data_IF_776438393678
#
_entry.id   IF_776438393678
#
_cell.length_a   1.000
_cell.length_b   1.000
_cell.length_c   1.000
_cell.angle_alpha   90.00
_cell.angle_beta   90.00
_cell.angle_gamma   90.00
#
_symmetry.space_group_name_H-M   'P 1'
#
loop_
_entity.id
_entity.type
_entity.pdbx_description
1 polymer ?
#
# COMPACT_ATOMS: atom_id res chain seq x y z
N UNK A 1 -24.67 16.02 10.24
CA UNK A 1 -25.42 14.45 10.75
C UNK A 1 -24.78 13.62 11.02
N UNK A 2 -25.80 12.85 12.03
CA UNK A 2 -25.00 11.13 12.47
C UNK A 2 -24.35 10.71 11.25
N UNK A 3 -23.70 9.51 11.89
CA UNK A 3 -22.97 8.57 10.70
C UNK A 3 -23.98 7.45 10.79
N UNK A 4 -23.80 6.86 9.20
CA UNK A 4 -24.89 5.98 9.34
C UNK A 4 -24.12 4.56 10.18
N UNK A 5 -22.97 4.31 10.67
CA UNK A 5 -22.32 3.15 10.39
C UNK A 5 -22.73 3.36 12.36
N UNK A 6 -22.88 1.57 12.47
CA UNK A 6 -23.18 1.37 14.01
C UNK A 6 -22.14 1.29 15.31
N UNK A 7 -20.54 0.98 14.21
CA UNK A 7 -19.20 0.82 15.15
C UNK A 7 -19.22 2.11 16.40
N UNK A 8 -18.89 2.03 17.59
CA UNK A 8 -18.84 2.98 18.26
C UNK A 8 -17.35 3.48 17.71
N UNK A 9 -16.19 3.33 17.51
CA UNK A 9 -14.96 3.54 16.77
C UNK A 9 -15.55 4.67 15.74
N UNK A 10 -16.27 4.43 14.68
CA UNK A 10 -16.48 5.16 14.01
C UNK A 10 -17.26 6.35 13.75
N UNK A 11 -18.69 5.56 14.89
CA UNK A 11 -19.45 6.82 15.55
C UNK A 11 -20.06 6.76 16.84
N UNK A 12 -18.64 7.50 17.23
CA UNK A 12 -18.48 7.77 18.74
C UNK A 12 -19.77 8.36 19.61
N UNK A 13 -20.26 9.48 18.74
CA UNK A 13 -21.51 10.06 19.28
C UNK A 13 -22.64 9.11 19.53
N UNK A 14 -23.00 8.00 18.65
CA UNK A 14 -24.17 7.06 18.44
C UNK A 14 -25.24 8.59 17.86
N UNK A 15 -26.43 7.54 18.45
CA UNK A 15 -27.85 8.21 17.03
C UNK A 15 -27.63 9.79 18.15
N UNK A 16 -27.04 10.19 18.93
CA UNK A 16 -26.74 11.45 19.62
C UNK A 16 -25.90 12.61 17.99
N UNK A 17 -25.55 12.22 16.84
CA UNK A 17 -25.02 12.81 15.93
C UNK A 17 -24.26 13.73 16.25
N UNK A 18 -23.77 14.42 15.26
CA UNK A 18 -22.46 15.68 14.91
C UNK A 18 -21.20 15.01 15.25
N UNK A 19 -21.25 13.68 14.48
CA UNK A 19 -19.71 13.16 13.69
C UNK A 19 -18.78 13.78 12.89
N UNK A 20 -19.30 14.93 12.44
CA UNK A 20 -18.62 15.27 11.34
C UNK A 20 -17.27 15.84 12.06
N UNK A 21 -15.87 15.49 11.15
CA UNK A 21 -14.83 16.10 12.06
C UNK A 21 -14.33 17.06 11.52
N UNK A 22 -14.92 17.84 10.14
CA UNK A 22 -14.46 18.95 9.61
C UNK A 22 -14.44 19.95 10.21
N UNK A 23 -13.95 21.29 9.84
CA UNK A 23 -14.37 22.65 10.45
C UNK A 23 -14.86 23.54 9.61
N UNK A 24 -15.74 24.06 9.75
CA UNK A 24 -17.10 24.28 10.90
C UNK A 24 -17.92 22.65 10.35
N UNK A 25 -18.01 21.94 11.47
CA UNK A 25 -18.84 20.61 11.33
C UNK A 25 -20.13 20.61 10.52
N UNK A 26 -20.78 21.94 10.60
CA UNK A 26 -22.08 21.96 10.09
C UNK A 26 -22.11 22.14 8.61
N UNK A 27 -20.96 22.33 8.17
CA UNK A 27 -20.49 22.98 7.03
C UNK A 27 -21.09 24.64 6.95
N UNK A 28 -20.76 25.29 5.65
CA UNK A 28 -21.21 27.41 5.38
C UNK A 28 -22.36 26.80 4.64
N UNK A 29 -23.15 27.73 4.70
CA UNK A 29 -24.01 28.62 4.01
C UNK A 29 -23.47 29.61 3.65
N UNK A 30 -23.57 30.02 2.37
CA UNK A 30 -23.02 31.29 1.89
C UNK A 30 -24.10 31.88 0.57
N UNK A 31 -23.47 33.49 0.07
CA UNK A 31 -25.01 34.00 -0.59
C UNK A 31 -26.08 33.88 -0.62
N UNK A 32 -26.48 34.07 1.41
CA UNK A 32 -27.45 34.45 2.03
C UNK A 32 -27.30 35.35 3.01
N UNK A 33 -28.25 36.23 3.40
CA UNK A 33 -28.35 36.93 4.85
C UNK A 33 -28.50 36.10 5.93
N UNK A 34 -27.57 36.28 6.83
CA UNK A 34 -27.38 35.91 7.59
C UNK A 34 -28.72 35.55 8.81
N UNK A 35 -29.33 34.62 9.58
CA UNK A 35 -30.16 34.34 10.61
C UNK A 35 -29.52 33.87 12.24
N UNK A 36 -30.19 33.95 13.04
CA UNK A 36 -29.71 33.35 14.32
C UNK A 36 -29.24 31.88 14.01
N UNK A 37 -30.25 31.12 13.16
CA UNK A 37 -30.29 29.28 13.08
C UNK A 37 -30.02 28.95 11.71
N UNK A 38 -28.98 29.87 10.99
CA UNK A 38 -28.94 29.78 9.07
C UNK A 38 -28.92 31.28 8.37
N UNK A 39 -29.02 30.54 7.45
CA UNK A 39 -29.72 32.31 6.38
C UNK A 39 -30.75 32.13 5.82
N UNK A 40 -31.04 33.20 5.08
CA UNK A 40 -32.37 33.49 4.16
C UNK A 40 -31.90 33.78 3.00
N UNK A 41 -32.61 33.83 1.48
CA UNK A 41 -32.05 34.71 0.67
C UNK A 41 -33.85 35.07 0.12
N UNK A 42 -33.25 36.06 -0.78
CA UNK A 42 -34.75 36.67 -1.39
C UNK A 42 -34.50 35.64 -3.07
N UNK A 43 -36.26 35.08 -3.28
CA UNK A 43 -36.18 34.64 -4.76
C UNK A 43 -36.28 35.56 -5.76
N UNK A 44 -36.05 34.91 -6.62
CA UNK A 44 -35.85 36.01 -8.05
C UNK A 44 -37.43 36.04 -9.06
N UNK A 45 -37.48 36.74 -9.91
CA UNK A 45 -38.32 36.42 -10.56
C UNK A 45 -39.52 35.47 -10.79
N UNK A 46 -38.86 34.41 -10.85
CA UNK A 46 -38.97 33.34 -10.98
C UNK A 46 -39.42 32.16 -9.56
N UNK A 47 -39.38 33.16 -8.28
CA UNK A 47 -39.94 32.50 -7.83
C UNK A 47 -38.72 31.95 -7.05
N UNK A 48 -37.64 31.54 -7.43
CA UNK A 48 -36.21 30.37 -6.95
C UNK A 48 -35.15 31.39 -5.84
N UNK A 49 -34.96 30.89 -4.86
CA UNK A 49 -34.13 31.30 -4.23
C UNK A 49 -32.52 30.43 -4.05
N UNK A 50 -31.74 31.28 -4.10
CA UNK A 50 -30.14 30.04 -4.54
C UNK A 50 -29.29 30.42 -3.01
N UNK A 51 -28.93 29.65 -2.41
CA UNK A 51 -28.10 28.94 -1.45
C UNK A 51 -26.83 28.45 -1.66
N UNK A 52 -25.62 29.39 -1.35
CA UNK A 52 -24.20 28.06 -1.69
C UNK A 52 -24.25 27.39 -0.39
N UNK A 53 -23.80 26.02 -0.14
CA UNK A 53 -23.38 25.12 0.70
C UNK A 53 -22.41 24.43 0.29
N UNK A 54 -21.07 24.96 1.23
CA UNK A 54 -19.83 24.43 1.48
C UNK A 54 -19.52 23.06 2.29
N UNK A 55 -19.71 21.56 1.66
CA UNK A 55 -18.96 21.25 3.43
C UNK A 55 -17.71 21.05 3.17
N UNK A 56 -17.59 19.98 4.53
CA UNK A 56 -16.14 19.80 4.88
C UNK A 56 -15.22 19.26 3.73
N UNK A 57 -13.81 18.70 4.37
CA UNK A 57 -13.09 17.57 3.37
C UNK A 57 -12.78 16.43 3.71
N UNK A 58 -13.65 16.38 4.86
CA UNK A 58 -13.25 14.81 5.91
C UNK A 58 -13.88 14.06 5.61
N UNK A 59 -13.83 12.65 4.87
CA UNK A 59 -14.69 11.90 4.42
C UNK A 59 -15.41 10.91 5.28
N UNK A 60 -16.56 10.95 4.65
CA UNK A 60 -17.58 10.31 5.97
C UNK A 60 -18.46 11.75 6.59
N UNK A 61 -17.75 12.81 6.69
CA UNK A 61 -19.20 14.17 7.12
C UNK A 61 -20.32 13.96 6.14
N UNK A 62 -21.57 13.87 7.07
CA UNK A 62 -22.77 13.59 6.50
C UNK A 62 -23.36 15.33 6.83
N UNK A 63 -24.29 15.61 6.13
CA UNK A 63 -24.93 16.80 5.69
C UNK A 63 -26.48 16.63 4.97
N UNK A 64 -27.51 17.26 5.92
CA UNK A 64 -28.58 17.69 5.09
C UNK A 64 -29.27 18.87 5.02
N UNK A 65 -29.25 19.68 4.38
CA UNK A 65 -29.98 20.93 4.37
C UNK A 65 -31.20 21.33 4.36
N UNK A 66 -31.92 21.28 5.56
CA UNK A 66 -33.34 22.26 5.68
C UNK A 66 -33.62 23.68 5.03
N UNK A 67 -34.88 23.77 4.01
CA UNK A 67 -35.16 24.77 3.20
C UNK A 67 -36.75 24.77 3.84
N UNK A 68 -37.06 26.27 3.84
CA UNK A 68 -38.72 26.08 4.38
C UNK A 68 -38.97 27.97 3.91
N UNK A 69 -39.83 28.05 4.06
CA UNK A 69 -40.42 29.86 3.54
C UNK A 69 -41.16 30.59 4.70
N UNK A 70 -41.42 29.93 6.02
CA UNK A 70 -41.90 30.49 6.96
C UNK A 70 -40.04 29.88 8.25
N UNK A 71 -39.82 31.30 8.84
CA UNK A 71 -38.59 31.19 9.30
C UNK A 71 -38.74 30.53 10.59
N UNK A 72 -39.80 30.69 11.24
CA UNK A 72 -39.88 30.24 12.63
C UNK A 72 -40.08 28.51 12.61
N UNK A 73 -40.48 27.68 11.19
CA UNK A 73 -40.15 26.58 11.13
C UNK A 73 -39.08 26.12 10.91
N UNK A 74 -38.44 26.99 10.16
CA UNK A 74 -37.18 26.44 9.52
C UNK A 74 -36.04 26.74 10.72
N UNK A 75 -36.32 27.85 11.60
CA UNK A 75 -35.61 27.53 13.22
C UNK A 75 -35.82 26.50 14.00
N UNK A 76 -36.92 25.60 13.77
CA UNK A 76 -37.30 24.77 14.94
C UNK A 76 -36.91 23.51 14.57
N UNK A 77 -35.88 23.30 12.78
CA UNK A 77 -35.24 21.68 12.83
C UNK A 77 -34.44 21.90 13.45
N UNK A 78 -34.29 20.00 14.07
CA UNK A 78 -33.27 19.71 14.98
C UNK A 78 -32.57 18.16 14.31
N UNK A 79 -31.69 17.91 14.74
CA UNK A 79 -30.87 16.51 14.12
C UNK A 79 -31.49 15.08 14.95
N UNK A 80 -32.08 14.11 14.52
CA UNK A 80 -32.29 12.97 14.99
C UNK A 80 -31.60 11.93 14.11
N UNK A 81 -29.97 11.49 14.86
CA UNK A 81 -29.44 10.70 13.89
C UNK A 81 -29.40 10.87 12.83
N UNK A 82 -29.51 10.30 11.74
CA UNK A 82 -29.53 10.68 10.09
C UNK A 82 -30.62 11.30 9.52
N UNK A 83 -31.77 11.68 10.37
CA UNK A 83 -32.98 12.02 9.77
C UNK A 83 -32.74 13.85 10.38
N UNK A 84 -33.65 14.52 9.84
CA UNK A 84 -33.85 15.85 10.32
C UNK A 84 -35.13 15.74 10.68
N UNK A 85 -35.90 16.51 11.83
CA UNK A 85 -36.81 16.21 12.78
C UNK A 85 -37.61 17.79 12.87
N UNK A 86 -38.79 18.26 12.56
CA UNK A 86 -39.45 19.64 12.77
C UNK A 86 -39.44 19.51 14.49
N UNK A 87 -40.06 20.47 14.85
CA UNK A 87 -40.71 20.74 16.08
C UNK A 87 -41.46 20.12 16.76
N UNK A 88 -42.16 19.41 16.31
CA UNK A 88 -43.18 18.32 16.99
C UNK A 88 -42.61 16.88 16.80
N UNK A 89 -41.40 16.79 16.52
CA UNK A 89 -40.46 15.90 16.50
C UNK A 89 -40.97 14.82 15.20
N UNK A 90 -41.39 15.25 13.90
CA UNK A 90 -41.59 14.43 12.54
C UNK A 90 -40.48 14.82 11.69
N UNK A 91 -40.00 13.49 12.02
CA UNK A 91 -39.29 13.49 10.55
C UNK A 91 -39.82 14.48 8.97
N UNK A 92 -38.74 15.46 8.87
CA UNK A 92 -38.82 15.85 7.29
C UNK A 92 -38.37 15.24 6.09
N UNK A 93 -39.56 15.26 5.39
CA UNK A 93 -39.45 14.72 3.98
C UNK A 93 -38.26 15.02 2.77
N UNK A 94 -37.88 14.08 2.35
CA UNK A 94 -36.78 14.57 1.04
C UNK A 94 -38.02 14.79 0.03
N UNK A 95 -38.98 14.72 -0.34
CA UNK A 95 -39.58 14.82 -0.95
C UNK A 95 -41.09 15.67 -0.51
N UNK A 96 -40.97 17.08 -0.84
CA UNK A 96 -42.10 18.20 -0.91
C UNK A 96 -42.94 18.24 -1.96
N UNK A 97 -44.59 18.43 -1.46
CA UNK A 97 -46.03 19.04 -2.66
C UNK A 97 -46.23 19.87 -1.48
N UNK A 98 -46.28 19.79 -0.08
CA UNK A 98 -47.14 20.72 1.04
C UNK A 98 -46.74 20.96 2.10
N UNK A 99 -45.25 20.20 2.50
CA UNK A 99 -44.70 20.40 3.63
C UNK A 99 -43.98 22.16 3.98
N UNK A 100 -44.79 22.60 5.00
CA UNK A 100 -43.56 23.58 5.05
C UNK A 100 -41.99 23.70 5.12
N UNK A 101 -41.40 22.79 5.77
CA UNK A 101 -39.82 22.90 5.45
C UNK A 101 -39.55 21.30 4.69
N UNK A 102 -38.44 21.10 3.75
CA UNK A 102 -38.03 19.98 3.33
C UNK A 102 -36.62 20.24 3.74
N UNK A 103 -36.31 18.73 3.49
CA UNK A 103 -34.94 18.75 3.18
C UNK A 103 -34.16 17.96 2.38
N UNK A 104 -32.98 18.20 1.60
CA UNK A 104 -31.96 17.56 0.76
C UNK A 104 -32.20 15.64 1.11
N UNK A 105 -31.84 15.36 0.55
CA UNK A 105 -31.15 13.76 0.54
C UNK A 105 -29.49 14.00 1.46
N UNK A 106 -29.68 13.23 2.47
CA UNK A 106 -28.44 13.26 2.44
C UNK A 106 -26.65 13.38 1.81
N UNK A 107 -26.11 13.81 2.16
CA UNK A 107 -24.59 14.05 1.14
C UNK A 107 -23.68 13.80 2.19
N UNK A 108 -22.87 13.04 1.78
CA UNK A 108 -21.06 12.22 2.24
C UNK A 108 -20.18 12.36 1.56
N UNK A 109 -19.54 13.35 2.24
CA UNK A 109 -18.14 13.86 2.03
C UNK A 109 -17.67 12.35 1.24
N UNK A 110 -16.92 11.89 0.14
CA UNK A 110 -16.31 11.57 -0.44
C UNK A 110 -14.85 11.96 -0.75
N UNK A 111 -13.35 11.44 -0.51
CA UNK A 111 -12.47 11.84 -1.05
C UNK A 111 -11.63 11.40 -2.06
N UNK A 112 -11.01 11.80 -2.58
CA UNK A 112 -9.89 11.35 -3.97
C UNK A 112 -8.73 11.14 -3.09
N UNK A 113 -8.55 9.93 -3.65
CA UNK A 113 -6.78 9.45 -2.89
C UNK A 113 -5.62 9.47 -4.21
N UNK A 114 -5.03 10.58 -4.64
CA UNK A 114 -4.33 10.02 -5.84
C UNK A 114 -2.79 9.69 -5.66
N UNK A 115 -2.88 8.42 -6.43
CA UNK A 115 -1.84 7.64 -6.28
C UNK A 115 -0.25 7.52 -7.75
N UNK A 116 0.44 8.25 -7.19
CA UNK A 116 1.04 7.72 -8.37
C UNK A 116 2.19 6.44 -8.17
N UNK A 117 2.30 5.56 -9.00
CA UNK A 117 2.14 4.06 -9.20
C UNK A 117 3.68 3.84 -10.11
N UNK A 118 4.88 4.10 -9.78
CA UNK A 118 5.75 3.14 -10.43
C UNK A 118 6.54 2.03 -9.92
N UNK A 119 7.51 1.77 -10.73
CA UNK A 119 8.76 0.68 -10.50
C UNK A 119 10.11 0.89 -10.67
N UNK A 120 11.09 -0.20 -9.86
CA UNK A 120 11.96 -0.18 -10.56
C UNK A 120 12.44 -0.44 -11.81
N UNK A 121 13.32 -0.30 -12.55
CA UNK A 121 13.92 -0.97 -13.85
C UNK A 121 13.77 -1.73 -13.75
N UNK A 122 14.27 -2.41 -14.97
CA UNK A 122 14.89 -3.99 -15.32
C UNK A 122 15.74 -4.48 -14.01
N UNK A 123 15.62 -5.62 -13.64
CA UNK A 123 16.37 -6.51 -12.44
C UNK A 123 17.71 -6.70 -13.43
N UNK A 124 18.66 -5.96 -12.53
CA UNK A 124 20.02 -6.13 -12.97
C UNK A 124 20.85 -6.10 -11.75
N UNK A 125 22.02 -6.72 -11.95
CA UNK A 125 23.11 -7.05 -10.93
C UNK A 125 22.25 -8.24 -9.54
N UNK A 126 21.34 -9.20 -9.98
CA UNK A 126 21.64 -10.10 -9.10
C UNK A 126 22.44 -11.22 -9.39
N UNK A 127 23.66 -10.40 -9.24
CA UNK A 127 24.53 -11.90 -9.41
C UNK A 127 25.67 -11.75 -9.14
N UNK A 128 26.82 -12.25 -8.56
CA UNK A 128 28.36 -12.46 -7.73
C UNK A 128 29.21 -12.03 -9.14
N UNK A 129 29.82 -11.23 -10.04
CA UNK A 129 31.20 -12.05 -10.80
C UNK A 129 32.39 -12.26 -9.92
N UNK A 130 32.80 -13.00 -10.19
CA UNK A 130 34.36 -13.49 -9.49
C UNK A 130 35.33 -14.48 -10.58
N UNK A 131 36.51 -14.56 -9.84
CA UNK A 131 37.29 -15.98 -9.57
C UNK A 131 37.43 -16.83 -8.63
N UNK A 132 37.63 -18.20 -9.10
CA UNK A 132 37.80 -19.50 -8.36
C UNK A 132 39.67 -19.71 -8.48
N UNK A 133 40.18 -19.24 -7.79
CA UNK A 133 41.88 -19.20 -7.64
C UNK A 133 42.38 -20.52 -8.34
N UNK A 134 41.71 -21.92 -7.31
CA UNK A 134 42.30 -22.86 -7.63
C UNK A 134 41.62 -24.20 -8.88
N UNK A 135 42.48 -24.68 -9.34
CA UNK A 135 41.89 -25.42 -10.24
C UNK A 135 40.80 -26.75 -9.14
N UNK A 136 39.53 -27.31 -9.54
CA UNK A 136 39.05 -28.20 -8.85
C UNK A 136 38.69 -29.36 -10.09
N UNK A 137 38.19 -30.64 -9.79
CA UNK A 137 37.73 -31.57 -10.48
C UNK A 137 36.18 -31.87 -9.51
N UNK A 138 35.18 -31.71 -10.15
CA UNK A 138 34.09 -32.49 -9.16
C UNK A 138 33.10 -33.02 -10.12
N UNK A 139 33.51 -34.37 -9.05
CA UNK A 139 32.85 -35.78 -9.87
C UNK A 139 31.41 -35.80 -10.20
N UNK A 140 30.30 -36.32 -11.19
CA UNK A 140 29.16 -36.44 -11.59
C UNK A 140 28.42 -37.07 -10.13
N UNK A 141 27.56 -35.86 -9.63
CA UNK A 141 26.67 -36.19 -8.38
C UNK A 141 27.10 -35.70 -7.54
N UNK A 142 28.27 -35.30 -6.94
CA UNK A 142 29.22 -34.86 -6.22
C UNK A 142 28.97 -33.55 -6.06
N UNK A 143 29.10 -32.72 -4.22
CA UNK A 143 29.15 -31.39 -3.87
C UNK A 143 30.56 -30.99 -3.59
N UNK A 144 31.18 -30.19 -4.60
CA UNK A 144 32.66 -29.27 -3.68
C UNK A 144 32.40 -28.30 -3.35
N UNK A 145 33.45 -27.96 -2.03
CA UNK A 145 33.41 -26.21 -1.59
C UNK A 145 34.64 -25.99 -2.69
N UNK A 146 34.11 -24.65 -3.04
CA UNK A 146 35.17 -24.01 -3.71
C UNK A 146 35.89 -22.63 -2.96
N UNK A 147 36.77 -22.44 -3.36
CA UNK A 147 36.97 -20.88 -2.82
C UNK A 147 36.80 -20.18 -4.20
N UNK A 148 36.46 -18.64 -3.31
CA UNK A 148 36.01 -17.69 -4.34
C UNK A 148 36.68 -16.43 -4.21
N UNK A 149 37.04 -15.63 -5.13
CA UNK A 149 36.99 -14.40 -5.19
C UNK A 149 36.38 -13.11 -5.96
N UNK A 150 35.58 -12.86 -4.98
CA UNK A 150 34.64 -12.09 -5.70
C UNK A 150 34.91 -10.60 -6.40
N UNK A 151 34.54 -10.14 -7.43
CA UNK A 151 35.01 -9.10 -7.70
C UNK A 151 35.07 -7.78 -6.57
N UNK A 152 35.82 -6.84 -6.55
CA UNK A 152 35.85 -6.13 -5.21
C UNK A 152 34.86 -4.81 -5.05
N UNK A 153 33.70 -4.88 -5.99
CA UNK A 153 32.89 -4.29 -5.59
C UNK A 153 31.36 -5.09 -5.78
N UNK A 154 31.37 -6.83 -5.51
CA UNK A 154 30.37 -7.20 -4.95
C UNK A 154 30.90 -8.07 -3.77
N UNK A 155 30.60 -8.41 -2.62
CA UNK A 155 31.04 -8.94 -1.40
C UNK A 155 29.67 -10.42 -1.69
N UNK A 156 30.15 -11.46 -0.96
CA UNK A 156 29.50 -12.23 -0.96
C UNK A 156 28.92 -12.06 0.68
N UNK A 157 27.34 -12.47 0.90
CA UNK A 157 26.96 -12.39 2.08
C UNK A 157 26.28 -13.89 2.27
N UNK A 158 26.58 -14.31 3.26
CA UNK A 158 26.44 -15.58 3.79
C UNK A 158 25.45 -16.02 3.47
N UNK A 159 25.29 -17.11 2.71
CA UNK A 159 23.74 -18.49 2.77
C UNK A 159 23.10 -17.44 1.94
N UNK A 160 23.09 -16.25 1.27
CA UNK A 160 22.30 -15.91 -0.15
C UNK A 160 21.91 -16.55 -1.13
N UNK A 161 22.75 -17.33 -1.64
CA UNK A 161 23.11 -17.78 -3.03
C UNK A 161 22.38 -19.32 -2.74
N UNK A 162 21.66 -19.88 -1.75
CA UNK A 162 21.41 -20.87 -1.25
C UNK A 162 20.39 -21.36 -2.43
N UNK A 163 20.51 -22.61 -2.65
CA UNK A 163 19.30 -22.93 -4.18
C UNK A 163 19.41 -21.97 -5.37
N UNK A 164 20.34 -21.06 -5.82
CA UNK A 164 21.08 -20.31 -6.75
C UNK A 164 21.72 -20.92 -7.46
N UNK A 165 23.08 -20.50 -8.36
CA UNK A 165 23.44 -21.27 -9.24
C UNK A 165 24.95 -20.50 -9.47
N UNK A 166 26.22 -21.37 -9.63
CA UNK A 166 27.28 -20.93 -9.85
C UNK A 166 27.42 -20.77 -11.48
N UNK A 167 27.81 -20.47 -12.05
CA UNK A 167 27.85 -20.58 -13.75
C UNK A 167 29.60 -20.19 -13.94
N UNK A 168 30.43 -21.07 -14.20
CA UNK A 168 31.69 -21.05 -14.61
C UNK A 168 32.36 -22.36 -16.12
N UNK A 169 31.70 -21.89 -16.75
CA UNK A 169 31.53 -22.81 -18.51
C UNK A 169 30.53 -23.91 -17.96
N UNK A 170 30.18 -24.46 -17.04
CA UNK A 170 29.23 -25.74 -16.35
C UNK A 170 28.06 -24.24 -15.38
N UNK A 171 27.51 -24.95 -14.99
CA UNK A 171 26.16 -24.60 -14.20
C UNK A 171 26.08 -25.73 -13.06
N UNK A 172 26.26 -25.25 -11.62
CA UNK A 172 26.23 -25.91 -10.49
C UNK A 172 25.54 -25.58 -9.76
N UNK A 173 24.60 -25.99 -9.16
CA UNK A 173 23.39 -25.67 -7.82
C UNK A 173 24.68 -25.56 -6.51
N UNK A 174 23.86 -24.35 -5.84
CA UNK A 174 24.29 -23.67 -4.47
C UNK A 174 23.63 -24.32 -3.62
N UNK A 175 24.60 -24.87 -2.57
CA UNK A 175 23.99 -25.49 -1.55
C UNK A 175 24.25 -24.62 -0.44
N UNK A 176 25.39 -23.98 -0.30
CA UNK A 176 25.45 -22.87 0.91
C UNK A 176 26.93 -21.71 0.41
N UNK A 177 26.72 -20.71 1.20
CA UNK A 177 28.24 -19.85 0.81
C UNK A 177 28.64 -19.10 1.85
N UNK A 178 30.00 -19.11 2.24
CA UNK A 178 30.17 -17.94 2.85
C UNK A 178 30.87 -16.61 2.28
N UNK A 179 31.26 -15.94 2.64
CA UNK A 179 31.54 -14.39 1.82
C UNK A 179 33.01 -14.68 1.42
N UNK A 180 33.73 -15.97 0.83
CA UNK A 180 34.87 -16.39 0.65
C UNK A 180 34.63 -17.50 -0.12
N UNK A 181 33.78 -18.60 0.23
CA UNK A 181 33.58 -20.18 -0.46
C UNK A 181 32.08 -19.98 -0.72
N UNK A 182 32.31 -21.21 -1.70
CA UNK A 182 30.66 -21.64 -2.42
C UNK A 182 30.56 -22.86 -2.22
N UNK A 183 29.80 -23.78 -1.67
CA UNK A 183 29.61 -25.21 -1.57
C UNK A 183 29.10 -25.21 -3.04
N UNK A 184 29.21 -26.32 -3.97
CA UNK A 184 28.26 -26.59 -4.98
C UNK A 184 27.83 -27.85 -5.33
N UNK A 185 26.94 -28.32 -5.64
CA UNK A 185 26.45 -29.70 -6.20
C UNK A 185 26.65 -29.65 -7.57
N UNK A 186 27.35 -30.80 -8.25
CA UNK A 186 27.24 -31.42 -9.77
C UNK A 186 26.11 -32.41 -9.77
N UNK A 187 24.86 -31.50 -10.35
CA UNK A 187 23.26 -32.14 -11.11
C UNK A 187 24.19 -32.86 -12.24
N UNK A 188 24.84 -33.19 -13.10
CA UNK A 188 25.06 -33.45 -14.04
C UNK A 188 25.88 -34.67 -14.10
N UNK A 189 25.73 -35.13 -15.32
CA UNK A 189 25.74 -37.12 -15.41
C UNK A 189 27.55 -36.85 -15.92
N UNK A 190 28.32 -35.97 -15.56
CA UNK A 190 29.78 -36.02 -16.10
C UNK A 190 30.58 -35.04 -15.11
N UNK A 191 32.18 -35.56 -15.19
CA UNK A 191 32.98 -34.81 -14.29
C UNK A 191 32.60 -33.38 -14.90
N UNK A 192 32.95 -32.29 -13.88
CA UNK A 192 33.35 -31.26 -14.54
C UNK A 192 34.70 -30.91 -14.01
N UNK A 193 34.96 -29.99 -14.44
CA UNK A 193 36.88 -29.61 -14.56
C UNK A 193 36.52 -28.05 -14.95
N UNK A 194 37.11 -27.38 -13.52
CA UNK A 194 37.45 -26.07 -13.40
C UNK A 194 39.06 -25.58 -13.17
N UNK A 195 39.48 -24.83 -14.57
CA UNK A 195 40.83 -24.64 -14.19
C UNK A 195 40.99 -23.23 -13.39
N UNK A 196 41.82 -23.10 -12.82
CA UNK A 196 42.62 -22.37 -12.06
C UNK A 196 42.53 -20.94 -12.36
N UNK A 197 41.99 -20.11 -11.60
CA UNK A 197 41.62 -18.28 -12.35
C UNK A 197 40.43 -18.60 -13.16
N UNK A 198 39.64 -19.48 -13.21
CA UNK A 198 38.11 -19.62 -14.04
C UNK A 198 37.32 -18.45 -13.50
N UNK A 199 36.58 -17.62 -14.19
CA UNK A 199 35.77 -16.95 -13.71
C UNK A 199 34.23 -17.72 -13.80
N UNK A 200 33.87 -17.30 -12.69
CA UNK A 200 32.93 -17.11 -12.43
C UNK A 200 31.34 -16.36 -12.76
N UNK A 201 29.81 -16.45 -12.65
CA UNK A 201 28.58 -15.90 -12.06
C UNK A 201 28.36 -16.71 -11.27
N UNK A 202 27.84 -15.75 -10.17
CA UNK A 202 26.78 -16.68 -9.12
C UNK A 202 25.85 -15.92 -9.38
N UNK A 203 24.55 -16.92 -9.29
CA UNK A 203 23.20 -16.37 -9.42
C UNK A 203 22.13 -16.46 -8.27
N UNK A 204 21.54 -16.02 -7.53
CA UNK A 204 20.30 -15.97 -6.40
C UNK A 204 19.32 -17.14 -7.21
N UNK A 205 18.87 -17.51 -6.02
CA UNK A 205 17.42 -18.84 -5.85
C UNK A 205 16.21 -17.51 -6.49
N UNK A 206 15.89 -16.16 -6.41
CA UNK A 206 14.80 -15.34 -6.47
C UNK A 206 14.79 -15.36 -7.66
N UNK A 207 13.21 -15.51 -7.87
CA UNK A 207 12.39 -15.44 -9.13
C UNK A 207 11.45 -15.05 -8.77
N UNK A 208 11.08 -13.36 -9.27
CA UNK A 208 9.99 -12.95 -8.62
C UNK A 208 8.56 -12.81 -9.33
N UNK A 209 8.74 -14.01 -10.02
CA UNK A 209 7.32 -14.39 -11.54
C UNK A 209 7.67 -15.68 -11.48
N UNK A 210 6.73 -16.01 -13.18
CA UNK A 210 6.10 -17.38 -13.28
C UNK A 210 6.65 -18.11 -14.44
N UNK A 211 7.86 -17.30 -14.95
CA UNK A 211 7.83 -16.80 -16.14
C UNK A 211 8.82 -17.91 -16.85
N UNK A 212 9.71 -18.27 -16.45
CA UNK A 212 11.50 -19.32 -16.41
C UNK A 212 10.49 -20.66 -16.22
N UNK A 213 9.69 -21.11 -15.94
CA UNK A 213 8.89 -22.23 -16.29
C UNK A 213 9.57 -23.30 -14.32
N UNK A 214 10.78 -23.83 -14.85
CA UNK A 214 11.36 -24.79 -13.67
C UNK A 214 12.69 -24.63 -13.39
N UNK A 215 13.47 -23.55 -14.79
CA UNK A 215 14.69 -22.71 -14.50
C UNK A 215 14.64 -21.38 -13.24
N UNK A 216 14.69 -21.70 -12.69
CA UNK A 216 14.21 -21.22 -11.00
C UNK A 216 15.65 -20.39 -10.63
N UNK A 217 16.24 -19.21 -11.40
CA UNK A 217 17.20 -18.49 -10.58
C UNK A 217 17.73 -17.32 -11.62
N UNK A 218 16.88 -17.07 -12.34
CA UNK A 218 17.27 -15.45 -13.21
C UNK A 218 16.62 -14.59 -13.07
N UNK A 219 16.34 -13.74 -12.67
CA UNK A 219 15.57 -12.49 -12.70
C UNK A 219 16.07 -11.52 -13.35
N UNK A 220 17.18 -11.71 -14.26
CA UNK A 220 18.41 -10.90 -14.89
C UNK A 220 17.64 -10.39 -15.72
N UNK A 221 17.63 -9.17 -16.15
CA UNK A 221 16.76 -7.97 -17.44
C UNK A 221 15.37 -8.12 -17.48
N UNK A 222 14.92 -9.11 -16.32
CA UNK A 222 13.42 -8.91 -16.20
C UNK A 222 12.50 -7.48 -15.52
N UNK A 223 11.50 -7.23 -16.25
CA UNK A 223 10.81 -5.60 -16.00
C UNK A 223 10.44 -6.52 -13.97
N UNK A 224 10.84 -5.20 -13.76
CA UNK A 224 9.46 -5.27 -11.78
C UNK A 224 8.60 -4.24 -11.89
N UNK A 225 7.33 -5.76 -11.94
CA UNK A 225 6.25 -4.96 -12.02
C UNK A 225 5.41 -3.69 -11.09
N UNK A 226 4.90 -2.79 -11.25
CA UNK A 226 4.34 -2.05 -11.02
C UNK A 226 3.27 -2.54 -9.67
N UNK A 227 3.22 -2.22 -8.80
CA UNK A 227 2.16 -2.76 -7.79
C UNK A 227 1.06 -2.98 -7.94
N UNK A 228 0.33 -4.08 -7.67
CA UNK A 228 -0.96 -4.38 -8.11
C UNK A 228 -1.73 -4.23 -7.28
N UNK A 229 -3.22 -3.05 -7.66
CA UNK A 229 -4.51 -2.82 -7.40
C UNK A 229 -4.97 -3.18 -7.55
N UNK A 230 -5.38 -4.57 -8.34
CA UNK A 230 -6.51 -4.83 -8.63
C UNK A 230 -7.06 -5.94 -7.30
N UNK A 231 -8.59 -5.18 -7.08
CA UNK A 231 -9.23 -6.14 -5.79
C UNK A 231 -8.73 -5.80 -4.48
N UNK A 232 -8.21 -4.37 -4.10
CA UNK A 232 -7.87 -3.40 -3.72
C UNK A 232 -8.05 -2.29 -3.27
N UNK A 233 -7.21 -1.66 -4.29
CA UNK A 233 -6.91 -0.51 -4.19
C UNK A 233 -7.65 0.25 -5.98
N UNK A 234 -8.97 -0.71 -6.36
CA UNK A 234 -9.48 0.08 -7.35
C UNK A 234 -9.79 1.45 -7.62
N UNK A 235 -9.63 1.98 -8.17
CA UNK A 235 -10.62 3.24 -8.91
C UNK A 235 -12.29 3.50 -8.57
N UNK A 236 -12.59 3.15 -7.67
CA UNK A 236 -14.41 2.74 -7.76
C UNK A 236 -14.49 2.75 -5.80
N UNK A 237 -16.16 3.05 -5.59
CA UNK A 237 -16.71 3.17 -4.37
C UNK A 237 -17.27 1.99 -3.98
N UNK A 238 -16.67 0.76 -4.43
CA UNK A 238 -17.02 -0.71 -3.73
C UNK A 238 -16.44 -1.47 -2.53
N UNK A 239 -16.27 -1.71 -1.95
CA UNK A 239 -15.36 -2.15 -0.38
C UNK A 239 -15.01 -3.01 -1.33
N UNK A 240 -15.39 -4.24 -2.26
CA UNK A 240 -14.87 -5.34 -2.83
C UNK A 240 -13.89 -5.48 -3.21
N UNK A 241 -13.06 -4.11 -3.85
CA UNK A 241 -12.44 -3.72 -4.74
C UNK A 241 -11.58 -2.86 -4.70
N UNK A 242 -11.90 -2.00 -3.08
CA UNK A 242 -11.33 -0.78 -2.83
C UNK A 242 -11.75 -0.83 -1.29
N UNK A 243 -10.53 -1.38 -0.50
CA UNK A 243 -10.36 -1.42 1.05
C UNK A 243 -10.59 0.06 1.60
N UNK A 244 -10.58 1.26 1.11
CA UNK A 244 -10.92 2.18 1.91
C UNK A 244 -11.97 2.94 1.25
N UNK A 245 -13.19 2.34 0.70
CA UNK A 245 -14.47 2.49 0.31
C UNK A 245 -15.30 2.51 1.68
N UNK A 246 -15.04 1.89 2.95
CA UNK A 246 -16.05 2.17 3.83
C UNK A 246 -15.15 3.01 4.59
N UNK A 247 -14.03 3.81 4.28
CA UNK A 247 -13.88 5.15 4.97
C UNK A 247 -14.02 6.40 4.13
N UNK A 248 -14.97 6.42 3.05
CA UNK A 248 -15.56 6.51 2.00
C UNK A 248 -14.24 7.46 1.21
N UNK A 249 -13.37 7.00 1.10
CA UNK A 249 -11.66 7.39 0.31
C UNK A 249 -11.92 6.34 -1.32
N UNK A 250 -11.68 7.16 -2.47
CA UNK A 250 -11.90 6.41 -3.84
C UNK A 250 -10.30 6.65 -4.10
N UNK A 251 -9.13 5.72 -4.46
CA UNK A 251 -7.86 5.81 -4.96
C UNK A 251 -8.39 6.22 -6.45
N UNK A 252 -7.37 7.38 -6.73
CA UNK A 252 -7.08 7.85 -8.38
C UNK A 252 -5.81 7.69 -9.02
N UNK A 253 -5.62 7.40 -9.96
CA UNK A 253 -4.77 7.37 -10.57
C UNK A 253 -4.23 8.17 -11.78
N UNK A 254 -4.22 9.40 -11.82
CA UNK A 254 -4.45 11.05 -12.92
C UNK A 254 -3.29 11.55 -12.49
N UNK A 255 -2.12 11.09 -11.90
CA UNK A 255 -1.34 12.19 -11.62
C UNK A 255 0.00 11.23 -11.93
N UNK A 256 1.47 12.37 -12.16
CA UNK A 256 2.60 11.60 -12.40
C UNK A 256 2.42 10.99 -13.75
N UNK A 257 4.16 10.75 -14.52
CA UNK A 257 4.37 10.03 -14.82
C UNK A 257 4.08 8.37 -14.64
N UNK A 258 3.46 7.21 -14.71
CA UNK A 258 3.78 6.06 -14.52
C UNK A 258 4.81 4.76 -14.98
N UNK A 259 6.01 5.32 -14.40
CA UNK A 259 7.10 5.08 -15.42
C UNK A 259 7.88 4.00 -14.65
N UNK A 260 8.22 2.44 -15.31
CA UNK A 260 8.86 1.88 -15.01
C UNK A 260 10.51 1.60 -15.23
N UNK A 261 10.75 3.04 -14.69
CA UNK A 261 11.90 2.89 -14.50
C UNK A 261 13.29 4.00 -13.59
N UNK A 262 12.86 3.33 -12.00
CA UNK A 262 13.09 3.92 -11.25
C UNK A 262 14.65 3.36 -10.80
N UNK A 263 15.70 3.81 -10.25
CA UNK A 263 16.71 2.89 -9.72
C UNK A 263 16.65 2.10 -9.26
N UNK A 264 16.75 0.62 -10.37
CA UNK A 264 17.24 -0.64 -9.50
C UNK A 264 17.88 -0.53 -8.56
N UNK A 265 17.60 -1.20 -7.06
CA UNK A 265 18.45 -2.11 -6.24
C UNK A 265 18.36 -3.35 -5.90
N UNK A 266 18.72 -3.60 -5.80
CA UNK A 266 18.64 -5.43 -4.92
C UNK A 266 18.11 -5.37 -4.10
N UNK A 267 18.89 -5.10 -2.67
CA UNK A 267 18.77 -4.77 -1.38
C UNK A 267 18.46 -3.05 -1.15
N UNK A 268 17.78 -3.20 -0.53
CA UNK A 268 17.52 -1.98 0.13
C UNK A 268 18.83 -1.13 1.17
N UNK A 269 19.60 -0.23 1.14
CA UNK A 269 20.69 -0.25 1.75
C UNK A 269 20.39 0.10 3.52
N UNK A 270 19.12 0.26 3.42
CA UNK A 270 18.81 0.86 4.80
C UNK A 270 17.27 1.18 4.72
N UNK A 271 16.31 1.54 6.11
CA UNK A 271 15.26 1.89 5.84
C UNK A 271 15.00 3.52 6.78
N UNK A 272 15.79 3.76 6.08
CA UNK A 272 15.93 5.42 6.88
C UNK A 272 15.33 6.39 5.58
N UNK A 273 14.63 6.71 6.28
CA UNK A 273 13.40 8.00 5.32
C UNK A 273 13.98 8.62 4.09
N UNK A 274 15.12 9.24 4.54
CA UNK A 274 15.56 9.88 3.41
C UNK A 274 16.29 9.31 2.29
N UNK A 275 17.19 7.87 2.57
CA UNK A 275 17.18 7.05 1.67
C UNK A 275 16.53 6.63 0.59
N UNK A 276 15.15 6.11 1.61
CA UNK A 276 13.93 5.14 0.70
C UNK A 276 13.14 6.59 -0.45
N UNK A 277 12.80 7.28 0.02
CA UNK A 277 12.97 8.78 -1.18
C UNK A 277 13.39 9.21 -1.71
N UNK A 278 14.84 8.98 -1.67
CA UNK A 278 15.79 9.40 -2.71
C UNK A 278 16.30 8.41 -4.14
N UNK A 279 15.14 6.80 -3.79
CA UNK A 279 14.82 6.05 -4.67
C UNK A 279 13.46 6.56 -5.64
N UNK A 280 12.45 6.91 -5.25
CA UNK A 280 11.36 8.18 -5.31
C UNK A 280 11.34 8.77 -6.49
N UNK A 281 10.59 8.82 -8.13
CA UNK A 281 10.53 9.43 -8.67
C UNK A 281 9.60 10.13 -9.00
N UNK A 282 8.82 10.74 -7.44
CA UNK A 282 7.84 11.10 -7.16
C UNK A 282 7.59 12.89 -7.90
N UNK A 283 7.13 12.79 -9.28
CA UNK A 283 6.87 13.95 -9.89
C UNK A 283 5.79 14.45 -9.27
N UNK A 284 5.03 13.84 -8.79
CA UNK A 284 4.01 14.65 -7.99
C UNK A 284 3.94 15.14 -6.65
N UNK A 285 5.20 15.42 -6.38
CA UNK A 285 5.72 15.53 -5.14
C UNK A 285 5.22 17.23 -4.17
N UNK A 286 4.96 18.12 -5.54
CA UNK A 286 4.90 18.93 -5.10
C UNK A 286 3.44 18.79 -4.67
N UNK A 287 2.08 18.26 -4.72
CA UNK A 287 1.05 18.02 -4.56
C UNK A 287 0.96 17.12 -3.16
N UNK A 288 1.87 16.47 -2.62
CA UNK A 288 1.71 15.54 -1.23
C UNK A 288 1.38 16.58 -0.14
N UNK A 289 2.20 17.40 -0.10
CA UNK A 289 1.50 18.20 1.12
C UNK A 289 0.66 19.19 0.67
N UNK A 290 -0.18 18.88 -0.09
CA UNK A 290 -1.34 19.66 -0.24
C UNK A 290 -2.92 19.02 0.66
N UNK A 291 -3.24 19.54 1.16
CA UNK A 291 -4.23 19.58 1.98
C UNK A 291 -5.55 19.52 1.45
N UNK A 292 -5.58 19.92 -0.39
CA UNK A 292 -6.66 19.96 -0.69
C UNK A 292 -6.53 18.42 -1.72
N UNK A 293 -5.62 17.80 -2.26
CA UNK A 293 -5.33 16.33 -2.66
C UNK A 293 -4.32 15.67 -1.79
N UNK A 294 -5.19 14.89 -1.34
CA UNK A 294 -4.40 13.62 -0.89
C UNK A 294 -3.53 12.82 -1.96
N UNK A 295 -1.82 12.88 -1.81
CA UNK A 295 -1.08 12.41 -2.64
C UNK A 295 0.36 11.48 -2.49
N UNK A 296 0.31 10.45 -2.94
CA UNK A 296 1.55 9.57 -2.28
C UNK A 296 1.64 8.98 -3.31
N UNK A 297 3.19 8.36 -3.20
CA UNK A 297 3.57 7.37 -4.16
C UNK A 297 3.85 5.91 -3.97
N UNK A 298 3.42 5.10 -4.87
CA UNK A 298 3.89 3.82 -4.47
C UNK A 298 4.77 3.19 -5.33
N UNK A 299 5.60 2.37 -4.67
CA UNK A 299 7.10 1.79 -5.38
C UNK A 299 7.17 0.34 -5.69
N UNK A 300 7.08 -0.30 -6.66
CA UNK A 300 6.70 -1.78 -6.62
C UNK A 300 8.84 -1.48 -6.64
N UNK A 301 8.86 -2.44 -5.84
CA UNK A 301 11.16 -2.61 -6.14
C UNK A 301 11.03 -3.94 -5.86
N UNK A 302 12.23 -4.69 -5.68
CA UNK A 302 12.66 -5.98 -5.85
C UNK A 302 12.44 -6.71 -4.44
N UNK A 303 13.29 -6.00 -3.05
CA UNK A 303 13.19 -6.68 -1.99
C UNK A 303 13.94 -6.00 -1.48
N UNK A 304 13.10 -5.88 0.12
CA UNK A 304 14.27 -5.34 1.39
C UNK A 304 15.72 -5.28 2.05
N UNK A 305 15.93 -4.52 2.59
CA UNK A 305 17.52 -5.42 3.65
C UNK A 305 17.66 -6.38 3.54
N UNK A 306 18.32 -6.89 3.57
CA UNK A 306 18.82 -7.86 3.88
C UNK A 306 18.82 -8.60 4.72
N UNK A 307 18.50 -8.09 5.94
CA UNK A 307 18.08 -9.03 6.83
C UNK A 307 16.78 -8.99 6.76
N UNK A 308 15.86 -8.73 5.99
CA UNK A 308 14.13 -8.58 5.78
C UNK A 308 14.43 -9.13 4.46
N UNK A 309 15.07 -9.74 3.70
CA UNK A 309 14.57 -10.09 2.24
C UNK A 309 14.05 -11.49 2.31
N UNK A 310 14.42 -12.51 3.14
CA UNK A 310 13.88 -13.71 3.28
C UNK A 310 14.78 -14.69 2.22
N UNK A 311 15.98 -14.37 2.29
CA UNK A 311 17.26 -14.98 2.13
C UNK A 311 17.65 -15.89 3.61
N UNK A 312 18.50 -17.14 3.55
CA UNK A 312 18.93 -17.95 4.44
C UNK A 312 20.06 -17.04 5.09
N UNK A 313 20.13 -16.31 6.40
CA UNK A 313 21.01 -15.64 6.94
C UNK A 313 21.30 -16.72 7.97
N UNK A 314 22.29 -16.26 9.08
CA UNK A 314 22.94 -16.61 10.47
C UNK A 314 21.86 -17.51 10.96
N UNK A 315 22.02 -18.32 11.84
CA UNK A 315 20.81 -19.45 12.00
C UNK A 315 19.67 -18.64 12.56
N UNK A 316 18.96 -18.15 11.76
CA UNK A 316 17.35 -18.20 11.76
C UNK A 316 16.86 -18.89 13.07
N UNK A 317 16.56 -17.71 14.11
CA UNK A 317 16.42 -18.13 15.05
C UNK A 317 15.20 -18.92 15.46
N UNK A 318 14.46 -19.45 14.16
CA UNK A 318 13.42 -19.62 14.09
C UNK A 318 12.04 -18.54 14.38
N UNK A 319 12.78 -17.21 15.08
CA UNK A 319 11.61 -16.26 15.20
C UNK A 319 10.54 -15.75 14.13
N UNK A 320 9.18 -15.82 14.49
CA UNK A 320 8.11 -15.96 13.16
C UNK A 320 8.21 -14.17 13.27
N UNK A 321 9.38 -13.26 13.81
CA UNK A 321 9.64 -12.08 13.38
C UNK A 321 10.59 -11.86 12.54
N UNK A 322 11.65 -12.86 12.37
CA UNK A 322 12.80 -12.99 11.43
C UNK A 322 12.16 -13.18 9.88
N UNK A 323 10.68 -12.09 9.30
CA UNK A 323 9.72 -12.86 8.62
C UNK A 323 10.15 -11.63 7.22
N UNK A 324 10.20 -12.06 5.88
CA UNK A 324 10.47 -11.44 4.98
C UNK A 324 9.42 -10.32 4.78
N UNK A 325 10.00 -9.66 4.52
CA UNK A 325 8.99 -7.47 4.78
C UNK A 325 8.54 -7.73 3.09
N UNK A 326 7.55 -7.70 2.91
CA UNK A 326 6.41 -7.83 1.54
C UNK A 326 6.35 -6.08 1.63
N UNK A 327 6.86 -5.62 2.27
CA UNK A 327 6.70 -3.87 2.20
C UNK A 327 6.74 -3.14 2.98
N UNK A 328 6.95 -1.93 2.72
CA UNK A 328 7.55 -0.87 3.93
C UNK A 328 7.01 0.31 3.46
N UNK A 329 6.71 1.91 4.33
CA UNK A 329 6.75 3.06 4.27
C UNK A 329 7.38 3.56 4.71
N UNK A 330 7.83 4.42 3.57
CA UNK A 330 8.77 5.54 3.98
C UNK A 330 9.02 6.12 5.29
N UNK A 331 7.50 6.55 5.84
CA UNK A 331 7.80 7.46 7.19
C UNK A 331 6.46 6.88 8.00
N UNK A 332 6.11 6.93 9.02
CA UNK A 332 4.82 6.88 10.11
C UNK A 332 3.99 8.62 9.46
N UNK A 333 3.08 8.46 9.66
CA UNK A 333 2.32 9.48 9.66
C UNK A 333 2.62 10.48 11.08
N UNK A 334 2.32 12.16 10.29
CA UNK A 334 1.98 12.90 9.65
C UNK A 334 2.60 13.35 8.47
N UNK A 335 4.10 11.67 8.51
CA UNK A 335 5.25 12.89 7.52
C UNK A 335 5.71 11.90 6.39
N UNK A 336 4.98 10.53 5.95
CA UNK A 336 4.55 9.71 5.03
C UNK A 336 4.06 10.51 4.22
N UNK A 337 5.28 9.55 2.74
CA UNK A 337 4.57 10.30 1.64
C UNK A 337 4.71 9.18 0.61
N UNK A 338 5.32 7.70 1.13
CA UNK A 338 5.21 6.38 0.44
C UNK A 338 5.30 5.42 0.79
N UNK A 339 5.09 4.39 -0.27
CA UNK A 339 5.47 2.95 -0.02
C UNK A 339 6.22 2.15 -0.76
N UNK A 340 7.03 1.40 -0.64
CA UNK A 340 7.65 0.26 -1.35
C UNK A 340 7.06 -0.87 -1.37
N UNK A 341 6.47 -1.36 -2.28
CA UNK A 341 5.65 -3.31 -2.43
C UNK A 341 6.91 -4.16 -2.74
N UNK A 342 7.13 -4.76 -1.97
CA UNK A 342 8.42 -5.96 -2.64
C UNK A 342 8.11 -6.93 -3.88
N UNK A 343 8.85 -7.20 -4.46
CA UNK A 343 8.17 -8.43 -5.38
C UNK A 343 9.07 -9.54 -5.37
N UNK A 344 10.33 -9.63 -5.31
CA UNK A 344 10.89 -10.76 -4.54
C UNK A 344 10.34 -11.81 -3.35
N UNK A 345 9.85 -11.54 -2.26
CA UNK A 345 9.40 -11.94 -1.16
C UNK A 345 8.01 -12.33 -1.58
N UNK A 346 7.40 -12.15 -2.41
CA UNK A 346 5.84 -12.34 -3.31
C UNK A 346 5.87 -13.43 -3.73
N UNK A 347 6.44 -14.11 -3.56
CA UNK A 347 6.88 -15.90 -4.71
C UNK A 347 5.72 -16.45 -4.70
N UNK A 348 5.23 -16.58 -5.99
CA UNK A 348 4.53 -18.16 -6.25
C UNK A 348 5.71 -19.19 -5.83
N UNK A 349 4.81 -20.28 -6.02
CA UNK A 349 5.26 -21.68 -5.89
C UNK A 349 5.98 -22.69 -4.85
N UNK A 350 7.13 -21.43 -4.80
CA UNK A 350 8.76 -22.71 -4.31
C UNK A 350 8.74 -23.25 -2.84
N UNK A 351 7.95 -23.15 -1.93
CA UNK A 351 8.09 -23.47 -0.51
C UNK A 351 7.13 -24.84 -0.48
N UNK A 352 7.42 -25.66 0.10
CA UNK A 352 6.83 -26.92 0.16
C UNK A 352 5.53 -26.84 -0.13
N UNK A 353 5.01 -28.08 -0.69
CA UNK A 353 4.06 -28.25 -1.29
C UNK A 353 2.73 -28.04 0.25
N UNK A 354 2.31 -26.69 -0.12
CA UNK A 354 1.70 -25.81 1.08
C UNK A 354 1.39 -24.30 1.52
N UNK A 355 2.93 -23.43 0.88
CA UNK A 355 3.23 -22.30 1.27
C UNK A 355 2.57 -21.58 -0.30
N UNK A 356 2.71 -22.13 -1.75
CA UNK A 356 1.94 -21.55 -2.15
C UNK A 356 0.67 -21.42 -2.59
N UNK A 357 -0.39 -21.94 -1.56
CA UNK A 357 -1.30 -21.81 -1.58
C UNK A 357 -2.10 -20.56 -0.63
N UNK A 358 -0.99 -19.63 -0.07
CA UNK A 358 -1.28 -18.19 0.85
C UNK A 358 -0.09 -17.28 0.56
N UNK A 359 0.32 -16.90 -0.57
CA UNK A 359 1.02 -15.26 -0.19
C UNK A 359 -0.07 -14.34 -0.17
N UNK A 360 0.26 -13.36 0.84
CA UNK A 360 -0.40 -12.36 0.34
C UNK A 360 -0.27 -11.87 -0.61
N UNK A 361 -1.66 -11.17 -1.26
CA UNK A 361 -1.21 -10.62 -2.68
C UNK A 361 -0.88 -9.31 -2.29
N UNK A 362 0.16 -9.44 -3.27
CA UNK A 362 1.00 -7.59 -3.65
C UNK A 362 0.11 -6.44 -3.37
N UNK A 363 -1.12 -6.28 -4.06
CA UNK A 363 -2.34 -5.51 -3.76
C UNK A 363 -2.89 -5.49 -2.30
N UNK A 364 -2.58 -6.55 -1.91
CA UNK A 364 -3.11 -6.50 -0.02
C UNK A 364 -1.77 -5.79 0.47
N UNK A 365 -0.53 -6.01 -0.02
CA UNK A 365 0.38 -5.27 0.94
C UNK A 365 0.54 -3.94 0.61
N UNK A 366 -0.15 -3.65 -1.10
CA UNK A 366 0.02 -2.37 -1.24
C UNK A 366 -1.24 -1.32 -0.28
N UNK A 367 -2.66 -2.08 0.09
CA UNK A 367 -3.49 -1.82 0.82
C UNK A 367 -2.73 -1.71 2.47
N UNK A 368 -2.09 -2.60 2.89
CA UNK A 368 -1.48 -2.60 4.41
C UNK A 368 -0.38 -0.97 4.43
N UNK A 369 0.21 -1.41 3.15
CA UNK A 369 1.39 -0.19 4.02
C UNK A 369 0.61 1.39 3.85
N UNK A 370 -0.19 1.73 2.60
CA UNK A 370 -0.89 2.52 2.45
C UNK A 370 -2.09 3.10 3.88
N UNK A 371 -2.41 2.08 4.38
CA UNK A 371 -2.94 2.06 5.82
C UNK A 371 -2.12 2.52 6.91
N UNK A 372 -0.59 2.54 6.70
CA UNK A 372 -0.12 3.17 7.62
C UNK A 372 0.68 4.28 7.50
N UNK A 373 0.58 4.57 6.23
CA UNK A 373 0.46 6.21 6.01
C UNK A 373 -0.58 7.21 6.48
N UNK A 374 -1.95 6.26 6.61
CA UNK A 374 -2.97 7.11 7.64
C UNK A 374 -2.98 6.83 9.00
N UNK A 375 -1.80 6.11 9.69
CA UNK A 375 -1.20 5.80 11.19
C UNK A 375 -2.23 4.62 11.22
N UNK A 376 -2.61 3.71 10.52
CA UNK A 376 -3.11 2.38 10.75
C UNK A 376 -1.75 1.81 11.40
N UNK A 377 -1.95 0.68 12.93
CA UNK A 377 -0.39 -0.11 13.20
C UNK A 377 -1.05 -1.36 12.96
N UNK A 378 -0.28 -2.12 13.23
CA UNK A 378 -0.19 -3.68 13.08
C UNK A 378 -1.21 -4.07 13.74
N UNK A 379 -1.47 -3.74 15.45
CA UNK A 379 -2.20 -3.82 16.08
C UNK A 379 -3.43 -3.60 15.99
N UNK A 380 -4.16 -3.23 15.13
CA UNK A 380 -5.28 -2.56 14.40
C UNK A 380 -6.17 -3.79 14.01
N UNK A 381 -4.98 -4.95 13.75
CA UNK A 381 -5.74 -6.22 12.99
C UNK A 381 -6.23 -5.68 11.56
N UNK A 382 -6.76 -6.97 11.11
CA UNK A 382 -7.44 -7.36 10.14
C UNK A 382 -6.59 -6.67 8.34
N UNK A 383 -6.78 -5.79 7.77
CA UNK A 383 -5.85 -5.73 6.54
C UNK A 383 -4.54 -5.32 7.39
N UNK A 384 -4.28 -4.41 8.18
CA UNK A 384 -3.20 -3.81 9.27
C UNK A 384 -2.55 -5.42 9.78
N UNK A 385 -2.99 -6.16 9.81
CA UNK A 385 -2.33 -7.47 10.69
C UNK A 385 -1.36 -8.00 9.45
N UNK A 386 0.27 -8.16 10.58
CA UNK A 386 1.11 -8.39 9.74
C UNK A 386 0.88 -9.82 9.40
N UNK A 387 1.08 -10.26 8.38
CA UNK A 387 0.85 -11.90 8.35
C UNK A 387 1.13 -12.82 6.92
N UNK A 388 1.56 -13.81 7.16
CA UNK A 388 2.20 -14.82 5.68
C UNK A 388 0.99 -15.53 5.13
N UNK A 389 -0.31 -15.20 5.89
CA UNK A 389 -1.51 -15.67 5.07
C UNK A 389 -2.17 -14.59 5.32
N UNK A 390 -2.93 -14.04 4.72
CA UNK A 390 -3.77 -12.79 4.82
C UNK A 390 -5.45 -13.91 4.85
N UNK A 391 -6.20 -13.94 6.12
CA UNK A 391 -7.52 -14.34 6.30
C UNK A 391 -8.64 -12.90 6.29
N UNK A 392 -7.49 -12.19 6.39
CA UNK A 392 -8.83 -10.84 6.64
C UNK A 392 -8.46 -9.77 5.37
N UNK A 393 -9.38 -9.44 4.67
CA UNK A 393 -9.07 -8.22 3.73
C UNK A 393 -9.44 -6.80 3.90
N UNK A 394 -10.13 -6.80 5.18
CA UNK A 394 -10.17 -5.47 5.51
C UNK A 394 -9.74 -4.58 6.57
N UNK A 395 -9.88 -3.26 6.36
CA UNK A 395 -9.60 -2.41 7.71
C UNK A 395 -10.38 -2.64 8.77
N UNK A 396 -10.03 -3.29 10.00
CA UNK A 396 -10.54 -2.57 11.40
C UNK A 396 -11.53 -1.45 11.49
N UNK A 397 -12.34 -1.03 12.52
CA UNK A 397 -12.99 0.16 12.71
C UNK A 397 -11.97 0.89 13.12
N UNK A 398 -10.99 0.76 13.73
CA UNK A 398 -9.94 1.68 14.28
C UNK A 398 -8.84 2.31 13.04
N UNK A 399 -8.49 1.60 12.04
CA UNK A 399 -7.89 1.99 11.15
C UNK A 399 -8.98 2.78 10.23
N UNK A 400 -10.13 2.51 10.02
CA UNK A 400 -11.10 3.43 9.07
C UNK A 400 -11.06 4.78 9.68
N UNK A 401 -11.11 5.27 10.87
CA UNK A 401 -11.72 5.89 11.56
C UNK A 401 -10.15 6.83 11.47
N UNK A 402 -8.85 6.34 11.99
CA UNK A 402 -7.84 7.18 11.39
C UNK A 402 -7.16 7.67 10.03
N UNK A 403 -8.10 7.30 8.84
CA UNK A 403 -8.29 7.63 8.00
C UNK A 403 -9.27 8.38 7.29
N UNK A 404 -10.40 8.80 7.97
CA UNK A 404 -11.29 9.71 8.14
C UNK A 404 -11.03 10.83 8.52
N UNK A 405 -10.03 10.66 9.49
CA UNK A 405 -9.71 12.12 10.80
C UNK A 405 -8.31 13.01 10.03
N UNK A 406 -7.69 11.87 9.29
CA UNK A 406 -6.33 12.46 9.07
C UNK A 406 -6.35 13.81 7.95
N UNK A 407 -5.77 14.61 8.06
CA UNK A 407 -5.75 16.09 7.37
C UNK A 407 -5.27 15.71 5.68
N UNK A 408 -4.27 14.82 6.10
CA UNK A 408 -3.35 13.91 4.97
C UNK A 408 -3.04 13.18 5.70
N UNK A 409 -2.62 11.68 4.55
CA UNK A 409 -1.58 10.76 4.68
C UNK A 409 -0.13 11.01 5.52
#
# INVERSE_FOLDING_TARGET
MDDPATDTTIDPNGTTGDDNNGNPRAGTLSACLPTANGCSALTNASGIATVEFTVTRQPGDNFAIAAGVIPAQVGAVTMNGIDLINGNEQVIPTSCSTEPVCRSQMLTVWRRFHIEVDSMRESDGNFVLGTIPDERTIPAGRQATLEVNPSPAQQLEVNRFIGGRLVVGNSLSVISNTTDTVTVQNNTRRTIYIPAVAQFQLYDDDDFNDDDGTMLNVDTSENISMPQIAGYLEANDDRNTNVFADAYVRPVYDIGDNNDNTQFTVNLLNNETNYMRSLFDFDSNINEADTEFWTIYLLGAYQDIVEDDGDPHEPETGNPDDAPSYGIIDSVYPNAQGAFVFLEVGRPREYPLGYATRPVSRAATAGHEIGHLFGGEHDDEGLMTPTRDRTEKWFRPITLRRIRIAPNP
#
